data_IF_837501143965
#
_entry.id   IF_837501143965
#
_cell.length_a   1.000
_cell.length_b   1.000
_cell.length_c   1.000
_cell.angle_alpha   90.00
_cell.angle_beta   90.00
_cell.angle_gamma   90.00
#
_symmetry.space_group_name_H-M   'P 1'
#
loop_
_entity.id
_entity.type
_entity.pdbx_description
1 polymer ?
#
# COMPACT_ATOMS: atom_id res chain seq x y z
N UNK A 1 -17.47 -6.04 -15.48
CA UNK A 1 -18.03 -4.77 -15.36
C UNK A 1 -16.51 -3.75 -15.53
N UNK A 2 -16.19 -3.32 -16.81
CA UNK A 2 -14.69 -2.65 -16.97
C UNK A 2 -15.00 -1.48 -15.46
N UNK A 3 -14.32 -0.99 -14.32
CA UNK A 3 -14.14 -0.16 -13.47
C UNK A 3 -13.72 1.35 -14.47
N UNK A 4 -14.15 2.65 -14.26
CA UNK A 4 -13.52 4.02 -14.16
C UNK A 4 -13.48 4.97 -13.36
N UNK A 5 -12.78 5.20 -13.84
CA UNK A 5 -11.40 6.17 -12.68
C UNK A 5 -12.38 7.71 -12.32
N UNK A 6 -13.36 8.07 -13.20
CA UNK A 6 -14.68 8.95 -13.04
C UNK A 6 -15.63 8.26 -11.96
N UNK A 7 -15.58 7.38 -11.71
CA UNK A 7 -17.28 6.54 -10.58
C UNK A 7 -15.98 5.91 -9.83
N UNK A 8 -16.27 6.94 -8.52
CA UNK A 8 -15.59 6.40 -6.85
C UNK A 8 -16.53 5.20 -6.53
N UNK A 9 -15.46 4.20 -6.01
CA UNK A 9 -16.29 2.85 -5.75
C UNK A 9 -16.31 2.62 -4.48
N UNK A 10 -17.31 2.22 -3.91
CA UNK A 10 -17.97 1.83 -2.37
C UNK A 10 -17.18 1.31 -2.09
N UNK A 11 -16.18 2.06 -0.53
CA UNK A 11 -15.40 1.13 0.02
C UNK A 11 -16.16 -0.23 0.78
N UNK A 12 -15.17 -0.74 1.17
CA UNK A 12 -15.36 -1.99 1.54
C UNK A 12 -15.81 -1.76 3.20
N UNK A 13 -16.28 -2.67 3.68
CA UNK A 13 -16.60 -2.61 5.44
C UNK A 13 -15.38 -2.10 5.85
N UNK A 14 -14.11 -2.83 5.88
CA UNK A 14 -12.76 -2.73 6.25
C UNK A 14 -12.22 -1.59 5.64
N UNK A 15 -11.93 -1.03 4.56
CA UNK A 15 -11.77 0.57 4.55
C UNK A 15 -12.66 1.00 4.83
N UNK A 16 -13.92 1.51 5.09
CA UNK A 16 -14.74 2.21 5.78
C UNK A 16 -14.39 2.23 7.31
N UNK A 17 -13.86 0.91 7.85
CA UNK A 17 -13.73 1.42 9.59
C UNK A 17 -12.40 2.19 9.68
N UNK A 18 -11.21 2.09 8.60
CA UNK A 18 -10.40 2.48 8.65
C UNK A 18 -9.89 4.06 8.55
N UNK A 19 -10.58 4.38 7.55
CA UNK A 19 -11.09 5.81 7.34
C UNK A 19 -12.16 6.47 8.09
N UNK A 20 -12.85 5.64 8.78
CA UNK A 20 -13.84 6.02 10.02
C UNK A 20 -13.07 6.36 11.05
N UNK A 21 -11.88 5.56 11.49
CA UNK A 21 -11.27 5.49 12.43
C UNK A 21 -10.24 6.15 12.57
N UNK A 22 -9.04 6.27 11.58
CA UNK A 22 -8.07 6.49 11.41
C UNK A 22 -7.25 5.52 11.85
N UNK A 23 -7.19 4.34 11.44
CA UNK A 23 -6.86 3.58 12.40
C UNK A 23 -6.38 2.06 11.32
N UNK A 24 -5.41 1.27 11.66
CA UNK A 24 -5.35 0.14 11.19
C UNK A 24 -5.35 -0.81 12.70
N UNK A 25 -6.49 -1.74 11.93
CA UNK A 25 -7.37 -2.38 13.40
C UNK A 25 -7.47 -3.61 13.07
N UNK A 26 -7.32 -4.53 13.95
CA UNK A 26 -7.53 -6.06 13.68
C UNK A 26 -8.65 -6.72 14.68
N UNK A 27 -9.66 -7.05 13.68
CA UNK A 27 -11.39 -7.45 13.46
C UNK A 27 -11.76 -8.34 13.96
N UNK A 28 -10.32 -9.59 14.28
CA UNK A 28 -10.75 -10.37 14.85
C UNK A 28 -12.24 -11.09 16.36
N UNK A 29 -12.82 -12.15 15.59
CA UNK A 29 -13.93 -12.01 16.43
C UNK A 29 -15.13 -11.39 15.82
N UNK A 30 -15.18 -10.11 15.20
CA UNK A 30 -16.27 -9.36 13.78
C UNK A 30 -16.48 -9.46 13.16
N UNK A 31 -15.23 -10.26 12.39
CA UNK A 31 -15.16 -10.88 10.57
C UNK A 31 -14.90 -12.29 10.70
N UNK A 32 -15.69 -13.07 9.80
CA UNK A 32 -15.58 -14.37 9.35
C UNK A 32 -14.57 -14.66 8.00
N UNK A 33 -13.29 -15.18 8.50
CA UNK A 33 -12.86 -15.00 6.95
C UNK A 33 -12.42 -16.74 6.11
N UNK A 34 -13.00 -16.76 5.11
CA UNK A 34 -12.79 -17.96 4.03
C UNK A 34 -11.90 -17.36 3.02
N UNK A 35 -11.26 -19.22 2.80
CA UNK A 35 -10.47 -18.90 1.19
C UNK A 35 -11.70 -19.10 0.16
N UNK A 36 -11.17 -18.00 -0.46
CA UNK A 36 -12.16 -18.04 -2.39
C UNK A 36 -11.84 -19.36 -2.90
N UNK A 37 -12.97 -19.69 -3.17
CA UNK A 37 -12.66 -20.79 -4.02
C UNK A 37 -12.47 -20.75 -5.75
N UNK A 38 -11.72 -21.58 -6.19
CA UNK A 38 -11.28 -21.64 -7.41
C UNK A 38 -10.57 -20.60 -8.22
N UNK A 39 -9.53 -19.25 -7.02
CA UNK A 39 -8.90 -18.11 -7.03
C UNK A 39 -7.39 -17.74 -7.83
N UNK A 40 -8.09 -17.38 -9.18
CA UNK A 40 -6.96 -17.12 -10.43
C UNK A 40 -5.78 -16.36 -9.92
N UNK A 41 -4.96 -16.45 -9.46
CA UNK A 41 -3.72 -15.55 -9.10
C UNK A 41 -3.33 -15.28 -10.95
N UNK A 42 -3.48 -16.14 -11.86
CA UNK A 42 -3.05 -14.94 -13.40
C UNK A 42 -4.08 -14.08 -13.55
N UNK A 43 -5.13 -13.44 -13.10
CA UNK A 43 -6.44 -12.86 -13.10
C UNK A 43 -5.72 -11.59 -11.81
N UNK A 44 -3.99 -11.69 -11.75
CA UNK A 44 -3.81 -10.29 -10.78
C UNK A 44 -2.19 -9.55 -11.21
N UNK A 45 -2.10 -8.67 -10.01
CA UNK A 45 -0.63 -8.24 -10.50
C UNK A 45 0.27 -9.68 -10.11
N UNK A 46 0.22 -10.39 -9.87
CA UNK A 46 1.05 -11.95 -9.13
C UNK A 46 1.21 -12.93 -10.09
N UNK A 47 0.53 -12.41 -11.51
CA UNK A 47 0.84 -13.39 -12.65
C UNK A 47 1.69 -13.62 -12.71
N UNK A 48 2.83 -12.20 -12.62
CA UNK A 48 4.49 -11.94 -12.84
C UNK A 48 5.38 -13.06 -12.44
N UNK A 49 4.63 -13.89 -10.93
CA UNK A 49 5.12 -14.64 -10.11
C UNK A 49 5.63 -15.87 -10.58
N UNK A 50 6.61 -16.42 -10.86
CA UNK A 50 6.86 -17.53 -11.78
C UNK A 50 7.19 -19.16 -10.70
N UNK A 51 7.38 -18.64 -9.65
CA UNK A 51 7.57 -19.67 -8.99
C UNK A 51 6.55 -20.33 -8.41
N UNK A 52 6.24 -21.53 -8.26
CA UNK A 52 4.98 -22.34 -7.83
C UNK A 52 5.07 -21.97 -5.74
N UNK A 53 6.21 -21.92 -5.24
CA UNK A 53 5.58 -21.63 -3.93
C UNK A 53 5.36 -20.26 -3.21
N UNK A 54 6.59 -19.31 -4.09
CA UNK A 54 5.86 -17.69 -3.75
C UNK A 54 4.52 -17.44 -4.21
N UNK A 55 3.99 -18.38 -5.64
CA UNK A 55 2.67 -17.76 -5.88
C UNK A 55 1.46 -18.85 -4.95
N UNK A 56 1.94 -20.20 -4.49
CA UNK A 56 1.13 -20.48 -3.47
C UNK A 56 0.86 -19.63 -1.94
N UNK A 57 2.34 -19.16 -1.73
CA UNK A 57 1.95 -18.21 0.03
C UNK A 57 1.36 -17.06 -0.39
N UNK A 58 1.36 -16.28 -1.62
CA UNK A 58 0.64 -15.24 -2.21
C UNK A 58 -0.55 -15.26 -2.19
N UNK A 59 -1.10 -16.34 -2.96
CA UNK A 59 -2.38 -17.21 -2.71
C UNK A 59 -3.43 -17.53 -1.93
N UNK A 60 -2.53 -17.66 -0.75
CA UNK A 60 -2.85 -18.18 0.62
C UNK A 60 -2.94 -16.84 1.02
N UNK A 61 -2.71 -15.64 1.11
CA UNK A 61 -2.89 -14.55 1.44
C UNK A 61 -3.92 -13.79 1.09
N UNK A 62 -4.01 -13.25 0.00
CA UNK A 62 -5.19 -12.81 -0.73
C UNK A 62 -6.51 -13.51 -1.13
N UNK A 63 -6.10 -14.66 -1.61
CA UNK A 63 -7.43 -15.58 -1.98
C UNK A 63 -8.53 -15.28 -0.91
N UNK A 64 -8.95 -14.44 0.13
CA UNK A 64 -9.96 -14.40 0.78
C UNK A 64 -10.89 -13.71 0.90
N UNK A 65 -11.91 -13.95 1.45
CA UNK A 65 -13.14 -13.38 1.61
C UNK A 65 -13.74 -12.89 2.99
N UNK A 66 -14.58 -11.77 3.42
CA UNK A 66 -14.86 -11.50 4.47
C UNK A 66 -16.05 -11.31 4.42
N UNK A 67 -16.77 -12.03 5.44
CA UNK A 67 -17.93 -11.78 6.30
C UNK A 67 -18.22 -11.32 7.47
N UNK A 68 -18.64 -9.93 7.56
CA UNK A 68 -18.90 -8.91 8.66
C UNK A 68 -19.79 -9.45 9.42
N UNK A 69 -20.09 -9.32 10.80
CA UNK A 69 -21.10 -9.67 11.69
C UNK A 69 -22.15 -8.47 11.36
N UNK A 70 -23.36 -8.40 11.36
CA UNK A 70 -23.69 -7.41 10.80
C UNK A 70 -24.32 -6.16 11.59
N UNK A 71 -24.19 -6.45 13.12
CA UNK A 71 -24.47 -4.66 13.78
C UNK A 71 -23.27 -4.26 13.86
N UNK A 72 -21.92 -5.20 13.80
CA UNK A 72 -20.16 -4.31 13.38
C UNK A 72 -20.51 -3.78 12.32
N UNK A 73 -20.75 -3.74 10.71
CA UNK A 73 -20.42 -3.88 9.66
C UNK A 73 -22.05 -2.69 10.02
N UNK A 74 -23.27 -2.19 10.32
CA UNK A 74 -23.78 -1.10 10.39
C UNK A 74 -23.25 0.05 11.56
N UNK A 75 -23.00 -0.51 12.32
CA UNK A 75 -21.44 0.08 13.11
C UNK A 75 -20.57 1.16 12.52
N UNK A 76 -20.18 0.09 11.96
CA UNK A 76 -18.66 0.91 11.01
C UNK A 76 -19.61 1.61 9.64
N UNK A 77 -20.52 1.38 9.24
CA UNK A 77 -21.22 2.41 8.24
C UNK A 77 -21.67 3.27 8.70
N UNK A 78 -22.51 3.65 9.78
CA UNK A 78 -22.86 4.64 10.38
C UNK A 78 -21.24 5.47 10.90
N UNK A 79 -20.45 5.58 11.29
CA UNK A 79 -19.17 5.96 11.33
C UNK A 79 -18.76 6.41 10.14
N UNK A 80 -18.40 5.61 9.55
CA UNK A 80 -17.84 6.38 8.07
C UNK A 80 -18.66 7.34 7.66
N UNK A 81 -20.03 7.50 7.06
CA UNK A 81 -21.00 8.12 6.80
C UNK A 81 -21.09 9.88 7.52
N UNK A 82 -20.64 9.11 8.87
CA UNK A 82 -20.48 10.72 10.20
C UNK A 82 -19.16 11.23 9.45
N UNK A 83 -18.01 9.90 9.36
CA UNK A 83 -16.66 10.90 9.26
C UNK A 83 -16.62 11.65 8.03
N UNK A 84 -17.60 11.14 7.10
CA UNK A 84 -17.37 11.89 5.78
C UNK A 84 -18.45 13.28 5.43
N UNK A 85 -19.36 13.12 6.29
CA UNK A 85 -19.81 14.57 6.35
C UNK A 85 -18.94 16.18 6.89
N UNK A 86 -18.13 15.02 8.13
CA UNK A 86 -16.48 16.01 8.35
C UNK A 86 -15.70 16.66 7.06
N UNK A 87 -14.94 15.84 6.36
CA UNK A 87 -14.23 16.33 5.48
C UNK A 87 -14.67 15.93 4.19
N UNK A 88 -15.58 16.57 3.09
CA UNK A 88 -15.94 16.31 1.72
C UNK A 88 -14.59 16.07 1.19
N UNK A 89 -14.71 14.89 -0.43
CA UNK A 89 -13.66 14.35 -1.03
C UNK A 89 -13.76 15.69 -1.52
N UNK A 90 -12.27 15.88 -2.52
CA UNK A 90 -11.89 17.73 -3.06
C UNK A 90 -12.28 16.60 -4.38
N UNK A 91 -12.99 17.83 -5.67
CA UNK A 91 -13.26 17.20 -6.66
C UNK A 91 -11.85 17.03 -7.03
N UNK A 92 -11.72 16.05 -8.15
CA UNK A 92 -10.56 15.79 -8.86
C UNK A 92 -10.81 16.00 -10.20
N UNK A 93 -9.61 17.02 -10.62
CA UNK A 93 -9.65 17.55 -12.11
C UNK A 93 -10.20 16.91 -13.37
N UNK A 94 -11.34 17.11 -13.91
CA UNK A 94 -11.91 16.35 -14.82
C UNK A 94 -10.65 15.70 -16.09
N UNK A 95 -9.89 17.07 -16.47
CA UNK A 95 -8.61 16.87 -17.16
C UNK A 95 -7.71 15.65 -16.74
N UNK A 96 -7.21 15.22 -15.46
CA UNK A 96 -6.81 14.32 -14.63
C UNK A 96 -7.39 12.52 -14.59
N UNK A 97 -8.80 13.02 -14.16
CA UNK A 97 -10.15 11.44 -14.61
C UNK A 97 -10.13 11.26 -16.06
N UNK A 98 -10.22 12.02 -16.70
CA UNK A 98 -9.99 11.81 -18.25
C UNK A 98 -8.53 11.25 -18.84
N UNK A 99 -7.69 11.97 -18.05
CA UNK A 99 -6.18 11.22 -18.95
C UNK A 99 -6.29 9.62 -17.61
N UNK A 100 -7.00 9.19 -16.44
CA UNK A 100 -6.46 8.26 -15.97
C UNK A 100 -7.65 7.09 -16.83
N UNK A 101 -8.55 7.86 -17.32
CA UNK A 101 -9.60 6.67 -18.02
C UNK A 101 -9.29 6.37 -19.40
N UNK A 102 -8.98 7.35 -19.84
CA UNK A 102 -8.32 6.92 -21.68
C UNK A 102 -6.68 6.58 -22.11
N UNK A 103 -5.83 7.08 -21.15
CA UNK A 103 -4.99 7.02 -20.91
C UNK A 103 -4.35 5.56 -20.53
N UNK A 104 -4.40 5.29 -19.27
CA UNK A 104 -4.19 4.40 -18.36
C UNK A 104 -4.92 3.22 -18.36
N UNK A 105 -4.18 2.19 -18.14
CA UNK A 105 -4.71 0.66 -18.00
C UNK A 105 -4.61 0.50 -15.96
N UNK A 106 -5.77 0.64 -15.60
CA UNK A 106 -5.90 0.08 -14.03
C UNK A 106 -6.67 -1.05 -13.90
N UNK A 107 -6.95 -2.31 -15.00
CA UNK A 107 -7.40 -3.60 -15.17
C UNK A 107 -6.21 -4.81 -15.18
N UNK A 108 -4.64 -3.63 -15.44
CA UNK A 108 -3.76 -4.90 -14.97
C UNK A 108 -3.12 -4.94 -13.63
N UNK A 109 -4.16 -4.55 -12.80
CA UNK A 109 -3.82 -5.09 -11.30
C UNK A 109 -4.07 -6.11 -10.30
N UNK A 110 -5.46 -5.81 -10.64
CA UNK A 110 -6.23 -6.66 -10.03
C UNK A 110 -7.46 -7.00 -11.31
N UNK A 111 -7.70 -7.94 -11.74
CA UNK A 111 -8.69 -8.26 -12.91
C UNK A 111 -10.11 -8.69 -12.56
N UNK A 112 -10.35 -8.25 -11.16
CA UNK A 112 -11.85 -8.00 -10.48
C UNK A 112 -11.80 -6.65 -10.54
N UNK A 113 -11.19 -5.84 -11.07
CA UNK A 113 -11.04 -4.26 -10.69
C UNK A 113 -10.63 -3.52 -9.46
N UNK A 114 -10.39 -4.69 -8.17
CA UNK A 114 -10.00 -4.11 -6.97
C UNK A 114 -9.28 -3.27 -6.96
N UNK A 115 -7.97 -2.52 -7.74
CA UNK A 115 -7.26 -1.41 -8.27
C UNK A 115 -7.69 0.36 -7.42
N UNK A 116 -8.84 0.70 -8.71
CA UNK A 116 -9.20 1.99 -8.56
C UNK A 116 -10.13 1.77 -6.84
N UNK A 117 -10.68 0.87 -6.49
CA UNK A 117 -10.85 0.36 -5.42
C UNK A 117 -9.67 0.91 -3.83
N UNK A 118 -8.91 -0.01 -4.24
CA UNK A 118 -7.46 1.02 -3.22
C UNK A 118 -6.96 2.13 -3.29
N UNK A 119 -6.67 2.34 -4.79
CA UNK A 119 -6.51 4.16 -5.08
C UNK A 119 -7.27 5.19 -4.40
N UNK A 120 -9.03 4.99 -4.38
CA UNK A 120 -9.73 5.84 -3.81
C UNK A 120 -9.59 5.48 -1.97
N UNK A 121 -9.49 3.86 -1.58
CA UNK A 121 -9.04 4.32 -0.45
C UNK A 121 -8.19 5.10 0.09
N UNK A 122 -7.31 4.96 -0.35
CA UNK A 122 -5.83 5.98 0.34
C UNK A 122 -6.34 7.23 -0.16
N UNK A 123 -6.72 7.65 -1.44
CA UNK A 123 -7.05 9.01 -1.47
C UNK A 123 -8.54 9.61 0.08
N UNK A 124 -9.07 8.58 -0.19
CA UNK A 124 -9.80 9.30 1.21
C UNK A 124 -9.35 9.18 2.29
N UNK A 125 -8.66 8.01 2.46
CA UNK A 125 -7.56 8.22 3.76
C UNK A 125 -7.10 9.35 4.11
N UNK A 126 -6.06 9.59 2.97
CA UNK A 126 -5.62 10.71 3.24
C UNK A 126 -6.29 12.28 3.23
N UNK A 127 -7.63 12.74 2.39
CA UNK A 127 -8.50 13.54 2.80
C UNK A 127 -9.08 13.31 4.22
N UNK A 128 -9.13 12.59 5.04
CA UNK A 128 -9.86 12.38 6.15
C UNK A 128 -8.38 12.89 7.67
N UNK A 129 -7.37 11.92 7.37
CA UNK A 129 -6.37 11.69 8.35
C UNK A 129 -5.35 12.25 7.56
N UNK A 130 -4.70 12.85 6.63
CA UNK A 130 -3.49 13.66 6.46
C UNK A 130 -3.91 15.01 5.23
N UNK A 131 -4.57 15.71 6.18
CA UNK A 131 -4.99 16.65 4.98
C UNK A 131 -4.68 17.90 4.93
N UNK A 132 -3.28 18.06 5.46
CA UNK A 132 -2.42 18.94 5.77
C UNK A 132 -1.40 18.74 4.04
N UNK A 133 -1.86 17.43 3.31
CA UNK A 133 -1.00 17.22 2.15
C UNK A 133 -1.34 16.82 1.04
N UNK A 134 -1.17 16.90 0.16
CA UNK A 134 -2.05 16.84 -1.50
C UNK A 134 -2.52 14.92 -1.34
N UNK A 135 -3.59 14.91 -0.91
CA UNK A 135 -4.65 13.66 -1.33
C UNK A 135 -4.57 12.82 -2.60
N UNK A 136 -4.45 13.62 -4.06
CA UNK A 136 -4.23 13.66 -5.04
C UNK A 136 -2.84 12.63 -5.45
N UNK A 137 -1.63 12.95 -4.66
CA UNK A 137 -0.70 11.44 -4.18
C UNK A 137 -1.31 10.56 -4.03
N UNK A 138 -1.84 9.89 -3.14
CA UNK A 138 -2.68 9.08 -3.02
C UNK A 138 -3.53 8.02 -3.75
N UNK A 139 -4.03 9.22 -4.48
CA UNK A 139 -5.32 8.45 -5.77
C UNK A 139 -4.06 8.07 -6.80
N UNK A 140 -2.90 8.61 -6.99
CA UNK A 140 -2.16 8.26 -8.12
C UNK A 140 -1.09 7.12 -7.93
N UNK A 141 -0.34 7.19 -6.54
CA UNK A 141 0.49 6.52 -6.17
C UNK A 141 1.01 5.71 -6.72
N UNK A 142 0.30 4.39 -7.78
CA UNK A 142 0.61 3.34 -8.38
C UNK A 142 0.86 3.40 -9.43
N UNK A 143 0.08 4.71 -10.29
CA UNK A 143 0.18 5.18 -11.66
C UNK A 143 0.99 4.84 -12.80
N UNK A 144 2.89 5.00 -11.59
CA UNK A 144 3.67 5.06 -12.47
C UNK A 144 4.75 3.54 -12.09
N UNK A 145 3.79 2.57 -11.75
CA UNK A 145 4.50 1.25 -11.37
C UNK A 145 3.96 0.85 -10.22
N UNK A 146 4.18 -0.32 -9.96
CA UNK A 146 3.46 -0.98 -8.54
C UNK A 146 4.69 -1.54 -7.55
N UNK A 147 4.37 -2.61 -6.40
CA UNK A 147 4.95 -3.57 -6.11
C UNK A 147 5.88 -4.77 -7.00
N UNK A 148 5.39 -4.77 -8.56
CA UNK A 148 5.33 -5.80 -9.38
C UNK A 148 5.86 -4.50 -10.23
N UNK A 149 5.33 -5.46 -11.91
CA UNK A 149 6.18 -5.18 -13.01
C UNK A 149 5.19 -4.69 -13.96
N UNK A 150 4.05 -4.52 -13.29
CA UNK A 150 2.93 -3.48 -14.04
C UNK A 150 2.78 -2.14 -13.52
N UNK A 151 2.58 -1.09 -14.80
CA UNK A 151 2.14 -0.25 -15.22
C UNK A 151 0.80 0.51 -15.17
N UNK A 152 0.36 1.39 -14.99
CA UNK A 152 -0.91 1.91 -15.52
C UNK A 152 -0.54 2.52 -16.82
N UNK A 153 0.16 3.16 -17.27
CA UNK A 153 0.71 3.98 -18.21
C UNK A 153 2.03 3.74 -18.84
N UNK A 154 2.29 4.13 -20.24
CA UNK A 154 3.72 3.78 -20.23
C UNK A 154 4.08 4.77 -20.02
N UNK A 155 5.71 5.05 -20.03
CA UNK A 155 7.05 6.23 -19.69
C UNK A 155 6.78 7.76 -20.91
N UNK A 156 6.37 7.29 -21.68
CA UNK A 156 6.32 8.25 -22.76
C UNK A 156 5.27 8.95 -22.61
N UNK A 157 4.18 9.26 -21.68
CA UNK A 157 3.07 9.62 -21.11
C UNK A 157 3.03 10.42 -19.65
N UNK A 158 4.23 10.28 -19.28
CA UNK A 158 4.99 10.87 -18.35
C UNK A 158 4.66 13.17 -18.23
N UNK A 159 5.40 13.50 -19.34
CA UNK A 159 5.09 14.43 -19.70
C UNK A 159 3.31 15.34 -19.70
N UNK A 160 2.55 14.90 -20.32
CA UNK A 160 1.10 14.77 -20.26
C UNK A 160 0.48 14.64 -18.37
N UNK A 161 0.78 13.43 -17.59
CA UNK A 161 0.50 13.39 -16.43
C UNK A 161 1.02 14.33 -15.51
N UNK A 162 2.57 14.82 -15.49
CA UNK A 162 3.16 15.92 -15.00
C UNK A 162 2.47 17.21 -15.40
N UNK A 163 1.98 17.81 -16.51
CA UNK A 163 1.35 18.97 -16.82
C UNK A 163 0.00 18.95 -16.11
N UNK A 164 -0.78 17.94 -15.38
CA UNK A 164 -2.13 17.41 -14.69
C UNK A 164 -1.41 17.71 -13.50
N UNK A 165 -0.65 17.73 -12.59
CA UNK A 165 -0.27 17.94 -11.46
C UNK A 165 0.88 19.17 -11.10
N UNK A 166 0.28 19.42 -9.90
CA UNK A 166 1.81 20.63 -9.37
C UNK A 166 3.08 20.04 -8.92
N UNK A 167 4.10 21.02 -8.93
CA UNK A 167 5.37 20.10 -8.92
C UNK A 167 5.33 19.17 -7.47
N UNK A 168 4.91 19.58 -6.09
CA UNK A 168 4.54 18.90 -4.87
C UNK A 168 4.26 17.10 -5.16
N UNK A 169 2.74 17.58 -5.87
CA UNK A 169 2.02 16.06 -6.61
C UNK A 169 2.85 15.51 -7.56
N UNK A 170 3.10 15.86 -8.09
CA UNK A 170 4.70 15.06 -9.13
C UNK A 170 5.46 14.52 -8.20
N UNK A 171 6.25 15.52 -7.54
CA UNK A 171 7.40 14.37 -6.66
C UNK A 171 7.01 13.86 -6.01
N UNK A 172 5.90 13.48 -5.30
CA UNK A 172 5.44 12.13 -4.24
C UNK A 172 5.15 11.31 -5.69
N UNK A 173 4.20 11.58 -6.26
CA UNK A 173 3.72 10.22 -7.37
C UNK A 173 4.91 9.53 -7.90
N UNK A 174 6.30 10.58 -8.57
CA UNK A 174 7.05 9.74 -9.25
C UNK A 174 7.99 8.77 -8.13
N UNK A 175 7.87 9.31 -7.06
CA UNK A 175 9.12 8.50 -6.17
C UNK A 175 8.40 7.35 -5.09
N UNK A 176 6.98 7.16 -5.23
CA UNK A 176 5.97 6.40 -4.75
C UNK A 176 6.41 4.96 -5.39
N UNK A 177 6.85 4.47 -6.61
CA UNK A 177 7.10 3.05 -6.80
C UNK A 177 7.97 2.91 -6.27
N UNK A 178 9.17 3.58 -6.14
CA UNK A 178 10.44 3.53 -5.84
C UNK A 178 11.14 2.87 -4.34
N UNK A 179 10.35 4.34 -3.27
CA UNK A 179 10.22 4.32 -1.98
C UNK A 179 9.40 2.95 -1.77
N UNK A 180 8.45 2.60 -2.48
CA UNK A 180 7.53 1.37 -1.74
C UNK A 180 8.56 0.15 -2.02
N UNK A 181 9.37 -0.20 -3.15
CA UNK A 181 10.34 -1.14 -3.29
C UNK A 181 11.18 -1.29 -2.73
N UNK A 182 11.97 -0.03 -2.75
CA UNK A 182 13.30 -0.17 -1.39
C UNK A 182 12.69 -0.27 0.23
N UNK A 183 11.48 -0.01 0.35
CA UNK A 183 11.08 -0.79 1.62
C UNK A 183 10.79 -2.28 1.80
N UNK A 184 10.47 -2.77 1.00
CA UNK A 184 10.68 -3.90 0.72
C UNK A 184 11.78 -4.74 0.65
N UNK A 185 12.66 -3.98 0.01
CA UNK A 185 14.36 -4.49 -0.25
C UNK A 185 15.25 -4.70 1.03
N UNK A 186 14.81 -3.73 2.25
CA UNK A 186 15.27 -4.35 3.32
C UNK A 186 16.57 -3.41 3.56
N UNK A 187 17.78 -2.78 2.61
CA UNK A 187 18.44 -2.14 3.18
C UNK A 187 18.77 -1.15 3.32
N UNK A 188 17.35 -0.19 3.60
CA UNK A 188 17.01 1.24 3.38
C UNK A 188 16.43 1.40 4.80
N UNK A 189 15.56 0.45 5.15
CA UNK A 189 14.74 0.20 6.55
C UNK A 189 15.82 0.17 7.58
N UNK A 190 17.24 -1.21 7.31
CA UNK A 190 18.24 -1.11 8.49
C UNK A 190 18.65 0.12 8.40
N UNK A 191 19.00 0.97 7.12
CA UNK A 191 19.87 1.64 7.31
C UNK A 191 19.19 2.94 8.59
N UNK A 192 18.06 3.21 8.15
CA UNK A 192 17.45 4.18 8.89
C UNK A 192 16.89 3.57 10.13
N UNK A 193 16.79 2.30 10.53
CA UNK A 193 16.98 2.12 11.96
C UNK A 193 18.75 2.27 12.36
N UNK A 194 19.18 1.85 12.00
CA UNK A 194 21.23 1.92 12.27
C UNK A 194 21.18 3.76 12.44
N UNK A 195 20.47 4.88 11.93
CA UNK A 195 20.42 6.59 11.42
C UNK A 195 19.09 6.89 12.64
N UNK A 196 18.60 5.99 13.47
CA UNK A 196 17.21 6.38 13.89
C UNK A 196 17.43 7.67 14.52
N UNK A 197 18.66 8.35 15.59
CA UNK A 197 18.90 8.75 16.07
C UNK A 197 19.27 10.13 16.05
N UNK A 198 19.53 10.10 14.42
CA UNK A 198 19.85 11.02 13.89
C UNK A 198 19.40 11.87 12.83
N UNK A 199 18.11 11.08 12.40
CA UNK A 199 17.17 10.92 10.88
C UNK A 199 16.91 12.68 11.13
N UNK A 200 16.93 13.42 12.34
CA UNK A 200 16.93 15.38 11.75
C UNK A 200 18.03 15.71 10.96
N UNK A 201 19.31 14.62 10.72
CA UNK A 201 20.54 15.50 10.18
C UNK A 201 19.99 14.60 8.75
N UNK A 202 19.02 14.02 8.00
CA UNK A 202 19.06 13.48 7.18
C UNK A 202 19.09 14.76 6.10
N UNK A 203 19.61 15.01 5.11
CA UNK A 203 19.32 16.23 3.88
C UNK A 203 18.56 15.51 2.99
N UNK A 204 18.40 14.10 2.27
CA UNK A 204 17.92 13.82 0.74
C UNK A 204 18.39 12.36 0.79
N UNK A 205 17.43 11.97 0.43
CA UNK A 205 17.46 10.43 -0.69
C UNK A 205 17.57 10.87 -1.94
N UNK A 206 18.29 10.18 -2.35
CA UNK A 206 18.95 9.86 -4.37
C UNK A 206 18.48 8.65 -4.28
N UNK A 207 17.65 8.33 -5.15
CA UNK A 207 17.22 7.09 -6.01
C UNK A 207 16.94 6.82 -7.12
N UNK A 208 16.05 6.00 -8.12
CA UNK A 208 15.99 6.05 -9.64
C UNK A 208 14.39 5.54 -9.24
N UNK A 209 13.77 6.39 -10.58
CA UNK A 209 12.00 6.30 -10.88
C UNK A 209 12.09 4.73 -11.50
N UNK A 210 10.84 4.06 -11.03
CA UNK A 210 10.95 2.70 -11.48
C UNK A 210 10.38 2.36 -13.11
N UNK A 211 9.53 3.27 -13.56
CA UNK A 211 9.25 2.85 -14.72
C UNK A 211 10.48 3.36 -16.05
N UNK A 212 11.23 3.82 -15.83
CA UNK A 212 12.75 4.59 -16.73
C UNK A 212 13.79 4.76 -15.74
N UNK A 213 13.99 4.33 -14.52
CA UNK A 213 14.96 4.45 -14.10
C UNK A 213 16.18 5.79 -14.04
N UNK A 214 14.87 6.88 -14.51
CA UNK A 214 15.10 8.32 -13.97
C UNK A 214 15.72 8.46 -12.59
N UNK A 215 16.52 9.55 -12.62
CA UNK A 215 17.10 9.58 -11.10
C UNK A 215 16.11 10.41 -10.13
N UNK A 216 15.95 10.10 -9.16
CA UNK A 216 14.80 10.58 -8.52
C UNK A 216 15.85 11.69 -7.03
N UNK A 217 15.70 12.98 -6.76
CA UNK A 217 15.86 13.15 -5.32
C UNK A 217 14.68 13.91 -4.50
N UNK A 218 14.77 13.46 -3.20
CA UNK A 218 14.07 13.86 -2.51
C UNK A 218 14.58 14.47 -1.28
N UNK A 219 14.49 15.90 -0.92
CA UNK A 219 14.54 16.18 0.16
C UNK A 219 14.42 15.77 1.21
N UNK A 220 15.47 15.79 2.74
CA UNK A 220 14.19 15.14 4.13
C UNK A 220 12.85 15.04 4.09
N UNK A 221 12.66 16.53 4.12
CA UNK A 221 11.13 16.89 4.43
C UNK A 221 10.31 15.78 3.47
N UNK A 222 10.60 15.71 2.00
CA UNK A 222 9.84 15.26 1.26
C UNK A 222 9.96 13.64 1.17
N UNK A 223 11.00 13.20 2.12
CA UNK A 223 11.15 11.87 2.09
C UNK A 223 10.44 11.24 3.47
N UNK A 224 10.21 12.06 4.54
CA UNK A 224 9.14 11.58 5.67
C UNK A 224 7.87 11.83 4.68
N UNK A 225 7.30 12.62 4.52
CA UNK A 225 6.24 12.55 3.64
C UNK A 225 5.85 11.40 3.30
N UNK A 226 6.50 11.48 2.55
CA UNK A 226 6.75 10.19 1.51
C UNK A 226 6.51 8.88 2.06
N UNK A 227 7.17 8.89 3.23
CA UNK A 227 7.06 7.50 4.16
C UNK A 227 5.20 7.44 4.75
N UNK A 228 5.13 8.26 5.12
CA UNK A 228 3.89 8.62 5.71
C UNK A 228 2.51 7.98 4.78
N UNK A 229 2.64 8.53 3.16
CA UNK A 229 1.86 8.05 2.10
C UNK A 229 2.18 6.77 2.15
N UNK A 230 3.20 6.13 2.25
CA UNK A 230 3.46 4.07 2.24
C UNK A 230 2.71 3.72 3.37
N UNK A 231 3.09 4.22 4.75
CA UNK A 231 1.99 3.77 6.03
C UNK A 231 1.01 4.11 5.31
N UNK A 232 -0.23 4.86 5.18
CA UNK A 232 -1.50 4.93 5.21
C UNK A 232 -2.01 3.95 3.81
N UNK A 233 -0.86 3.72 2.14
CA UNK A 233 -0.80 2.48 1.90
C UNK A 233 -0.96 1.38 1.73
N UNK A 234 -0.51 0.90 3.01
CA UNK A 234 0.37 -0.23 3.62
C UNK A 234 -1.24 -0.91 4.63
N UNK A 235 -1.81 0.78 5.02
CA UNK A 235 -3.24 -0.44 5.54
C UNK A 235 -4.30 -0.72 4.77
N UNK A 236 -4.42 -0.75 3.75
CA UNK A 236 -4.99 -1.65 2.64
C UNK A 236 -4.70 -3.05 2.72
N UNK A 237 -4.04 -3.23 2.68
CA UNK A 237 -3.05 -4.41 2.78
C UNK A 237 -2.63 -5.01 4.22
N UNK A 238 -3.47 -4.62 5.21
CA UNK A 238 -2.80 -5.39 6.09
C UNK A 238 -4.19 -6.48 6.55
N UNK A 239 -3.96 -7.64 6.99
CA UNK A 239 -4.70 -8.88 7.42
C UNK A 239 -5.85 -8.15 8.12
N UNK A 240 -7.10 -8.46 7.55
CA UNK A 240 -8.62 -7.87 7.70
C UNK A 240 -8.73 -8.31 9.97
N UNK A 241 -8.31 -9.25 10.44
CA UNK A 241 -8.25 -9.98 11.41
C UNK A 241 -7.01 -11.21 11.74
N UNK A 242 -7.24 -11.56 13.40
CA UNK A 242 -6.24 -12.47 13.50
C UNK A 242 -4.53 -11.79 13.46
N UNK A 243 -4.05 -10.39 13.45
CA UNK A 243 -3.05 -10.15 13.20
C UNK A 243 -1.90 -11.34 13.91
N UNK A 244 -2.48 -12.16 14.78
CA UNK A 244 -1.02 -12.73 15.73
C UNK A 244 -1.10 -13.94 14.75
N UNK A 245 -1.65 -14.30 13.88
CA UNK A 245 -1.30 -15.70 12.93
C UNK A 245 -0.44 -14.80 11.76
N UNK A 246 -0.99 -14.03 11.29
CA UNK A 246 -0.60 -13.22 10.11
C UNK A 246 0.92 -12.39 10.07
N UNK A 247 1.27 -12.64 11.54
CA UNK A 247 2.61 -11.42 11.17
C UNK A 247 3.88 -11.73 10.50
N UNK A 248 3.68 -12.83 9.74
CA UNK A 248 4.88 -13.18 8.74
C UNK A 248 4.03 -12.70 7.15
N UNK A 249 3.27 -11.68 7.27
CA UNK A 249 2.45 -11.17 5.72
C UNK A 249 3.87 -10.24 5.65
N UNK A 250 4.14 -9.78 4.73
CA UNK A 250 5.04 -8.88 4.08
C UNK A 250 4.79 -7.41 3.99
N UNK A 251 3.42 -7.29 3.61
CA UNK A 251 2.79 -5.88 3.88
C UNK A 251 2.72 -5.16 5.40
N UNK A 252 2.10 -6.17 5.88
CA UNK A 252 1.94 -6.13 7.97
C UNK A 252 3.68 -6.34 8.41
N UNK A 253 4.41 -6.61 7.69
CA UNK A 253 5.98 -6.66 8.56
C UNK A 253 6.63 -5.07 8.38
N UNK A 254 6.18 -4.68 6.75
CA UNK A 254 6.71 -3.44 6.70
C UNK A 254 5.88 -2.59 7.31
N UNK A 255 4.69 -2.42 7.28
CA UNK A 255 4.06 -1.40 7.94
C UNK A 255 4.40 -1.15 9.34
N UNK A 256 4.57 -2.40 10.35
CA UNK A 256 5.08 -2.04 11.49
C UNK A 256 6.06 -1.80 11.34
N UNK A 257 6.88 -1.99 11.17
CA UNK A 257 8.23 -1.53 11.11
C UNK A 257 8.40 -0.39 10.72
N UNK A 258 7.65 0.32 9.56
CA UNK A 258 7.94 1.58 9.23
C UNK A 258 7.07 2.67 10.20
N UNK A 259 6.09 1.95 10.91
CA UNK A 259 5.08 2.85 11.93
C UNK A 259 6.72 3.12 12.86
N UNK A 260 6.79 1.88 13.61
CA UNK A 260 7.40 2.32 14.91
C UNK A 260 9.19 2.83 14.55
N UNK A 261 9.83 3.17 13.61
CA UNK A 261 10.73 3.55 12.96
C UNK A 261 9.85 5.38 13.20
N UNK A 262 8.77 6.04 12.43
CA UNK A 262 8.04 7.33 12.18
C UNK A 262 7.90 7.81 13.42
N UNK A 263 7.39 6.69 14.66
CA UNK A 263 7.28 7.18 15.92
C UNK A 263 8.41 7.40 16.32
N UNK A 264 9.30 6.16 16.33
CA UNK A 264 10.68 6.59 17.64
C UNK A 264 11.17 8.26 16.68
N UNK A 265 11.48 8.68 15.44
CA UNK A 265 12.19 9.58 14.65
C UNK A 265 10.92 10.91 14.90
N UNK A 266 9.54 10.62 15.46
CA UNK A 266 8.79 11.68 15.65
C UNK A 266 8.25 12.08 14.58
N UNK A 267 8.26 11.53 13.26
CA UNK A 267 8.35 11.74 11.93
C UNK A 267 6.83 11.37 11.53
N UNK A 268 5.99 10.76 12.49
CA UNK A 268 4.51 10.33 11.92
C UNK A 268 3.76 11.46 11.96
N UNK A 269 3.37 11.95 10.82
CA UNK A 269 2.45 13.20 10.70
C UNK A 269 0.72 12.66 10.29
N UNK A 270 1.30 11.84 9.13
CA UNK A 270 -0.52 11.25 9.15
C UNK A 270 -0.95 10.31 10.20
N UNK A 271 -2.02 10.68 10.89
CA UNK A 271 -3.06 9.93 11.71
C UNK A 271 -3.18 8.19 11.48
N UNK A 272 -2.77 7.66 11.98
CA UNK A 272 -3.07 6.52 11.80
C UNK A 272 -2.63 5.70 13.15
N UNK A 273 -3.94 5.15 14.00
CA UNK A 273 -3.78 4.73 15.24
C UNK A 273 -3.37 2.88 14.93
N UNK A 274 -2.89 2.18 15.41
CA UNK A 274 -1.98 0.85 15.09
C UNK A 274 -2.09 0.27 17.05
N UNK A 275 -2.67 -0.45 17.08
CA UNK A 275 -2.33 -1.71 18.54
C UNK A 275 -2.02 -2.61 17.82
N UNK A 276 -0.24 -2.95 18.26
CA UNK A 276 -0.10 -4.10 18.16
C UNK A 276 -0.65 -5.46 18.24
N UNK A 277 -0.78 -6.80 17.67
CA UNK A 277 -1.30 -7.65 18.06
C UNK A 277 -1.18 -8.38 19.15
N UNK A 278 -1.87 -8.88 20.48
CA UNK A 278 -2.19 -9.50 21.36
C UNK A 278 -2.18 -11.05 20.97
N UNK A 279 -1.28 -11.91 21.47
CA UNK A 279 -1.00 -13.16 21.67
C UNK A 279 -2.44 -13.74 21.92
N UNK A 280 -3.26 -14.42 21.10
CA UNK A 280 -4.69 -14.90 21.05
C UNK A 280 -4.88 -15.72 19.75
N UNK A 281 -5.88 -16.43 20.29
CA UNK A 281 -6.04 -17.86 19.55
C UNK A 281 -7.30 -17.14 18.55
N UNK A 282 -6.63 -17.71 17.17
CA UNK A 282 -7.21 -17.26 15.72
C UNK A 282 -9.32 -17.81 16.17
N UNK A 283 -9.68 -16.47 15.52
CA UNK A 283 -10.93 -16.26 15.85
C UNK A 283 -11.43 -16.51 14.18
N UNK A 284 -12.95 -17.22 13.86
CA UNK A 284 -13.62 -17.20 12.76
C UNK A 284 -12.98 -16.97 11.42
N UNK A 285 -11.54 -17.58 11.24
CA UNK A 285 -11.19 -17.62 10.04
C UNK A 285 -10.69 -19.26 9.72
N UNK A 286 -11.48 -19.41 8.70
CA UNK A 286 -10.99 -20.84 8.17
C UNK A 286 -10.04 -21.03 7.34
N UNK A 287 -8.91 -22.23 7.50
CA UNK A 287 -7.86 -22.30 6.80
C UNK A 287 -7.64 -24.06 6.08
N UNK A 288 -7.24 -23.35 4.77
CA UNK A 288 -6.66 -25.01 4.71
C UNK A 288 -5.27 -25.45 5.27
N UNK A 289 -4.86 -26.83 5.20
CA UNK A 289 -3.80 -27.24 6.15
C UNK A 289 -2.30 -26.68 5.23
N UNK A 290 -2.31 -26.23 4.12
CA UNK A 290 -1.07 -25.87 3.66
C UNK A 290 -1.15 -24.33 4.28
N UNK A 291 -2.45 -23.62 3.77
CA UNK A 291 -2.75 -21.82 4.41
C UNK A 291 -2.35 -21.96 6.46
N UNK A 292 -2.59 -23.18 6.75
CA UNK A 292 -1.91 -22.87 7.69
C UNK A 292 -0.62 -22.52 8.15
N UNK A 293 0.04 -23.29 7.14
CA UNK A 293 1.82 -24.27 7.31
C UNK A 293 2.26 -22.55 6.71
N UNK A 294 1.54 -21.85 5.88
CA UNK A 294 1.84 -20.39 5.40
C UNK A 294 2.68 -19.24 6.19
N UNK A 295 1.10 -19.39 7.52
CA UNK A 295 0.96 -18.76 9.01
C UNK A 295 2.58 -18.91 9.38
N UNK A 296 2.94 -20.24 9.52
CA UNK A 296 4.29 -20.57 10.46
C UNK A 296 5.73 -20.37 9.74
N UNK A 297 5.85 -19.50 8.60
CA UNK A 297 6.81 -18.96 8.02
C UNK A 297 7.68 -18.21 8.73
N UNK A 298 8.59 -18.10 9.32
CA UNK A 298 9.44 -17.25 10.14
C UNK A 298 9.36 -15.81 9.42
N UNK A 299 9.26 -14.79 10.71
CA UNK A 299 8.93 -13.61 9.67
C UNK A 299 10.71 -13.18 8.60
N UNK A 300 11.61 -13.35 9.03
CA UNK A 300 12.81 -12.96 8.56
C UNK A 300 13.04 -13.73 7.48
N UNK A 301 12.12 -14.87 6.96
CA UNK A 301 12.52 -15.51 5.82
C UNK A 301 11.33 -15.18 4.70
N UNK A 302 10.07 -14.93 5.67
CA UNK A 302 8.96 -13.87 4.43
C UNK A 302 10.05 -12.52 4.27
N UNK A 303 10.57 -11.59 4.93
CA UNK A 303 11.07 -10.29 4.37
C UNK A 303 12.41 -11.02 3.57
N UNK A 304 12.95 -12.18 3.38
CA UNK A 304 14.15 -12.18 3.08
C UNK A 304 13.67 -12.63 1.31
N UNK A 305 12.63 -13.48 1.18
CA UNK A 305 11.84 -13.96 0.22
C UNK A 305 11.27 -11.99 -0.88
N UNK A 306 10.34 -11.60 0.07
CA UNK A 306 9.91 -10.06 -0.59
C UNK A 306 11.46 -9.41 -1.19
N UNK A 307 12.29 -9.24 -0.42
CA UNK A 307 12.97 -8.46 -0.98
C UNK A 307 13.62 -9.06 -2.31
N UNK A 308 14.04 -10.49 -2.27
CA UNK A 308 14.53 -11.30 -3.90
C UNK A 308 13.32 -10.86 -4.08
N UNK A 309 12.46 -10.83 -4.55
CA UNK A 309 11.32 -11.05 -5.42
C UNK A 309 11.39 -9.47 -6.06
N UNK A 310 11.00 -8.22 -5.06
CA UNK A 310 11.35 -6.88 -5.58
C UNK A 310 12.54 -6.55 -6.44
N UNK A 311 13.88 -7.16 -5.80
CA UNK A 311 15.00 -7.15 -6.19
C UNK A 311 14.84 -8.03 -8.36
N UNK A 312 14.39 -8.97 -8.55
CA UNK A 312 13.85 -9.50 -9.88
C UNK A 312 12.90 -8.98 -10.36
N UNK A 313 12.16 -8.58 -9.65
CA UNK A 313 11.33 -7.10 -9.98
C UNK A 313 11.89 -6.25 -11.36
N UNK A 314 12.56 -5.74 -10.55
CA UNK A 314 13.17 -4.34 -10.60
C UNK A 314 14.75 -4.61 -11.92
N UNK A 315 14.95 -5.93 -11.62
CA UNK A 315 16.23 -6.11 -12.63
C UNK A 315 15.18 -6.50 -13.68
N UNK A 316 13.95 -6.91 -14.25
CA UNK A 316 13.61 -7.02 -15.42
C UNK A 316 13.35 -5.95 -15.93
N UNK A 317 12.93 -4.92 -15.01
CA UNK A 317 12.80 -3.20 -16.02
C UNK A 317 13.46 -2.41 -16.17
N UNK A 318 15.00 -3.05 -15.75
CA UNK A 318 16.08 -2.29 -15.53
C UNK A 318 15.99 -1.17 -14.49
N UNK A 319 15.25 -1.57 -13.75
CA UNK A 319 15.25 -0.40 -12.53
C UNK A 319 16.34 -0.63 -11.70
N UNK A 320 17.09 0.26 -11.36
CA UNK A 320 18.05 0.06 -10.34
C UNK A 320 17.54 0.53 -8.78
N UNK A 321 17.79 -0.48 -7.71
CA UNK A 321 17.39 -0.63 -6.54
C UNK A 321 18.79 0.10 -5.50
N UNK A 322 19.82 0.71 -6.14
CA UNK A 322 20.49 1.54 -5.44
C UNK A 322 19.74 3.18 -5.21
N UNK A 323 20.19 3.45 -3.93
CA UNK A 323 19.63 4.50 -2.79
C UNK A 323 21.27 5.27 -2.44
N UNK A 324 21.09 6.45 -2.19
CA UNK A 324 22.11 7.43 -1.14
C UNK A 324 21.26 8.09 -0.55
N UNK A 325 21.32 7.80 0.88
CA UNK A 325 21.13 8.83 2.45
C UNK A 325 22.00 10.17 2.62
N UNK A 326 21.97 11.27 2.33
CA UNK A 326 23.07 12.27 2.58
C UNK A 326 22.31 12.96 3.72
N UNK A 327 23.67 12.70 4.84
CA UNK A 327 23.44 13.16 6.36
C UNK A 327 24.49 14.64 6.48
N UNK A 328 24.18 15.66 7.52
CA UNK A 328 24.79 16.97 7.79
C UNK A 328 26.08 16.01 8.69
#
# INVERSE_FOLDING_TARGET
MKQSAEQRPIPSVQRKAAIALGAALDHSGDVAVAPIPDFDLDRTIFQTLEKAAPRYVIKTRIAKTTAWDRPKAESVEAAYQAARTQYPLPTVDPALLRFMVDECDFDVEHADGSFLDHLYFCFEYGVQHYPERSPLVLLLHSILGTGTNTFAMSADKIPTLRGLMNEFEWRHTEAFPSVLRLLYDLPLRKELWANVERLDQLESIRMHRVIDNEPITLSAEDFFVQLNYQLIHLVDFLPVANWSTHQNDTSFIVFRDLYDLLQKAGKLEAKIDYEPAKPNKKQREAHTFGGWLTTLIPVRVSETMAAKSVRRFSERVGHSMEYTLTFK
#
